data_IF_355176311285
#
_entry.id   IF_355176311285
#
_cell.length_a   1.000
_cell.length_b   1.000
_cell.length_c   1.000
_cell.angle_alpha   90.00
_cell.angle_beta   90.00
_cell.angle_gamma   90.00
#
_symmetry.space_group_name_H-M   'P 1'
#
loop_
_entity.id
_entity.type
_entity.pdbx_description
1 polymer ?
#
# COMPACT_ATOMS: atom_id res chain seq x y z
N UNK A 1 27.06 -10.42 20.00
CA UNK A 1 27.48 -11.92 20.11
C UNK A 1 26.48 -12.28 20.75
N UNK A 2 26.51 -12.21 21.89
CA UNK A 2 25.04 -12.85 22.93
C UNK A 2 23.84 -12.89 21.95
N UNK A 3 23.31 -11.64 21.71
CA UNK A 3 21.98 -11.27 21.16
C UNK A 3 22.06 -12.45 20.01
N UNK A 4 23.03 -12.22 19.31
CA UNK A 4 22.98 -12.98 17.92
C UNK A 4 22.38 -14.36 18.07
N UNK A 5 22.73 -14.58 19.20
CA UNK A 5 23.04 -16.37 19.67
C UNK A 5 21.42 -16.69 19.85
N UNK A 6 21.03 -15.79 20.69
CA UNK A 6 19.36 -16.00 21.24
C UNK A 6 18.75 -15.69 20.21
N UNK A 7 18.62 -15.10 18.93
CA UNK A 7 18.21 -15.00 18.00
C UNK A 7 18.04 -16.12 17.26
N UNK A 8 19.43 -16.51 16.73
CA UNK A 8 19.33 -17.75 16.06
C UNK A 8 18.53 -19.06 16.82
N UNK A 9 18.93 -19.24 18.38
CA UNK A 9 18.55 -20.20 19.34
C UNK A 9 16.90 -20.07 19.53
N UNK A 10 16.02 -18.97 19.14
CA UNK A 10 14.79 -18.34 19.05
C UNK A 10 14.15 -18.98 18.09
N UNK A 11 14.98 -18.49 16.77
CA UNK A 11 14.25 -19.06 15.28
C UNK A 11 14.12 -20.35 15.13
N UNK A 12 15.60 -21.02 16.39
CA UNK A 12 15.56 -22.49 15.84
C UNK A 12 14.27 -23.61 16.99
N UNK A 13 14.14 -22.52 18.15
CA UNK A 13 13.36 -23.04 19.15
C UNK A 13 12.04 -23.25 18.37
N UNK A 14 11.12 -21.67 17.61
CA UNK A 14 10.08 -21.75 17.16
C UNK A 14 9.71 -22.92 15.54
N UNK A 15 11.00 -23.30 15.18
CA UNK A 15 10.87 -23.82 13.94
C UNK A 15 10.52 -25.25 14.56
N UNK A 16 11.24 -25.65 15.94
CA UNK A 16 11.23 -27.26 16.15
C UNK A 16 9.37 -27.19 17.02
N UNK A 17 9.16 -26.21 17.54
CA UNK A 17 7.96 -26.15 18.10
C UNK A 17 6.17 -26.01 17.22
N UNK A 18 6.48 -25.84 16.07
CA UNK A 18 5.64 -26.19 15.21
C UNK A 18 4.49 -24.46 15.18
N UNK A 19 4.96 -24.01 15.88
CA UNK A 19 4.17 -22.98 15.82
C UNK A 19 3.93 -21.92 14.52
N UNK A 20 4.12 -21.80 13.45
CA UNK A 20 4.33 -21.14 12.46
C UNK A 20 4.96 -21.75 11.11
N UNK A 21 4.33 -20.87 9.99
CA UNK A 21 3.92 -22.31 8.67
C UNK A 21 5.67 -21.73 8.05
N UNK A 22 5.65 -22.80 7.51
CA UNK A 22 7.27 -22.48 6.84
C UNK A 22 7.72 -21.46 6.25
N UNK A 23 7.06 -20.40 5.91
CA UNK A 23 8.10 -19.49 5.39
C UNK A 23 8.83 -18.30 6.19
N UNK A 24 7.87 -18.60 6.72
CA UNK A 24 8.64 -17.43 8.24
C UNK A 24 10.09 -17.60 8.56
N UNK A 25 9.79 -19.15 8.61
CA UNK A 25 11.39 -19.82 9.27
C UNK A 25 12.13 -19.74 7.93
N UNK A 26 12.17 -19.67 6.86
CA UNK A 26 12.83 -19.88 5.80
C UNK A 26 13.65 -18.50 5.21
N UNK A 27 12.63 -17.30 5.39
CA UNK A 27 13.42 -15.58 5.53
C UNK A 27 14.05 -15.74 6.74
N UNK A 28 14.02 -16.01 7.91
CA UNK A 28 15.01 -16.31 9.00
C UNK A 28 16.03 -16.64 9.10
N UNK A 29 15.97 -18.14 8.34
CA UNK A 29 17.31 -18.75 8.02
C UNK A 29 18.19 -18.29 6.67
N UNK A 30 17.45 -17.65 5.82
CA UNK A 30 18.17 -16.86 4.98
C UNK A 30 19.17 -15.48 5.10
N UNK A 31 18.46 -14.95 6.00
CA UNK A 31 18.89 -13.89 6.54
C UNK A 31 20.05 -14.23 7.68
N UNK A 32 19.89 -14.99 8.53
CA UNK A 32 21.14 -15.66 9.16
C UNK A 32 22.49 -15.67 8.51
N UNK A 33 22.41 -17.22 7.17
CA UNK A 33 23.16 -17.45 6.78
C UNK A 33 23.38 -16.52 6.04
N UNK A 34 23.06 -15.08 5.49
CA UNK A 34 23.07 -13.76 4.34
C UNK A 34 24.28 -13.47 5.49
N UNK A 35 23.99 -12.83 6.66
CA UNK A 35 25.05 -12.43 7.65
C UNK A 35 25.82 -12.90 8.23
N UNK A 36 25.93 -14.37 8.09
CA UNK A 36 27.16 -14.79 8.63
C UNK A 36 28.20 -15.18 7.20
N UNK A 37 28.19 -15.02 5.93
CA UNK A 37 28.72 -15.13 4.79
C UNK A 37 29.38 -13.86 4.96
N UNK A 38 28.43 -12.40 4.78
CA UNK A 38 29.04 -10.95 5.08
C UNK A 38 30.13 -10.48 6.10
N UNK A 39 29.71 -11.39 7.33
CA UNK A 39 30.94 -11.27 7.87
C UNK A 39 32.11 -11.51 7.95
N UNK A 40 31.98 -13.69 7.61
CA UNK A 40 33.34 -14.33 7.10
C UNK A 40 33.82 -13.82 5.90
N UNK A 41 33.31 -13.17 5.05
CA UNK A 41 33.67 -13.04 3.74
C UNK A 41 34.38 -11.36 3.74
N UNK A 42 34.00 -10.63 4.77
CA UNK A 42 34.35 -9.11 5.19
C UNK A 42 34.22 -8.63 3.64
N UNK A 43 32.94 -8.49 3.37
CA UNK A 43 32.14 -7.57 2.24
C UNK A 43 32.45 -6.15 2.45
N UNK A 44 32.80 -5.52 1.79
CA UNK A 44 33.03 -3.83 1.96
C UNK A 44 31.79 -3.65 0.94
N UNK A 45 30.74 -3.82 1.32
CA UNK A 45 29.52 -3.40 0.25
C UNK A 45 29.16 -1.56 0.58
N UNK A 46 29.96 -1.21 1.33
CA UNK A 46 29.61 0.58 1.63
C UNK A 46 30.31 0.99 1.28
N UNK A 47 30.20 2.06 0.43
CA UNK A 47 30.92 3.54 -0.92
C UNK A 47 32.37 3.52 0.73
N UNK A 48 33.33 3.97 0.57
CA UNK A 48 34.77 4.44 1.37
C UNK A 48 34.54 5.53 1.82
N UNK A 49 33.14 6.20 1.19
CA UNK A 49 33.13 7.75 1.65
C UNK A 49 31.51 7.34 1.98
N UNK A 50 31.22 7.48 2.97
CA UNK A 50 29.40 7.85 3.12
C UNK A 50 28.99 8.59 2.62
N UNK A 51 27.60 8.75 1.77
CA UNK A 51 27.09 9.96 1.52
C UNK A 51 27.06 10.81 2.22
N UNK A 52 27.07 12.27 2.03
CA UNK A 52 27.09 12.97 3.10
C UNK A 52 25.18 13.04 3.47
N UNK A 53 24.97 13.29 5.11
CA UNK A 53 23.77 12.80 5.53
C UNK A 53 22.99 14.61 5.26
N UNK A 54 23.28 14.96 4.14
CA UNK A 54 22.58 16.18 3.46
C UNK A 54 21.02 15.63 3.05
N UNK A 55 20.80 14.06 3.22
CA UNK A 55 19.39 13.86 2.78
C UNK A 55 18.39 14.17 4.07
N UNK A 56 19.16 14.18 5.21
CA UNK A 56 18.54 14.34 6.26
C UNK A 56 18.39 16.02 6.72
N UNK A 57 18.36 16.96 5.90
CA UNK A 57 18.25 18.77 6.07
C UNK A 57 16.89 18.86 6.18
N UNK A 58 16.42 19.71 7.23
CA UNK A 58 15.35 19.72 7.65
C UNK A 58 14.56 20.09 6.20
N UNK A 59 13.82 20.08 6.12
CA UNK A 59 12.85 20.58 4.96
C UNK A 59 12.37 22.18 5.28
N UNK A 60 12.51 23.12 4.35
CA UNK A 60 12.20 24.39 4.92
C UNK A 60 10.46 24.34 4.92
N UNK A 61 10.09 25.28 6.13
CA UNK A 61 8.89 25.65 6.67
C UNK A 61 7.35 25.89 5.33
N UNK A 62 6.85 24.93 5.61
CA UNK A 62 6.16 25.07 4.45
C UNK A 62 5.18 26.02 4.70
N UNK A 63 5.58 27.37 3.70
CA UNK A 63 4.28 28.53 4.49
C UNK A 63 3.04 27.66 3.44
N UNK A 64 1.67 27.30 3.86
CA UNK A 64 0.82 27.64 3.89
C UNK A 64 0.19 28.71 3.48
N UNK A 65 0.12 28.44 1.93
CA UNK A 65 -1.25 30.14 1.21
C UNK A 65 -2.28 29.24 1.76
N UNK A 66 -2.97 30.03 2.21
CA UNK A 66 -4.56 29.68 3.13
C UNK A 66 -5.08 30.22 1.28
N UNK A 67 -5.13 29.31 0.49
CA UNK A 67 -5.66 29.17 -0.52
C UNK A 67 -7.76 29.74 0.11
N UNK A 68 -7.53 31.20 -0.60
CA UNK A 68 -8.98 31.88 -0.04
C UNK A 68 -10.12 30.84 -0.85
N UNK A 69 -10.55 29.52 -0.20
CA UNK A 69 -11.70 28.78 -0.85
C UNK A 69 -12.75 29.23 -1.47
N UNK A 70 -11.88 29.51 -3.22
CA UNK A 70 -12.50 29.39 -4.36
C UNK A 70 -13.56 28.07 -4.03
N UNK A 71 -14.44 28.29 -3.62
CA UNK A 71 -15.69 27.28 -3.68
C UNK A 71 -15.57 26.33 -4.93
N UNK A 72 -15.20 24.97 -4.65
CA UNK A 72 -14.84 24.00 -5.77
C UNK A 72 -16.28 23.96 -6.35
N UNK A 73 -16.06 24.83 -7.61
CA UNK A 73 -16.76 25.16 -8.78
C UNK A 73 -15.94 23.55 -9.57
N UNK A 74 -16.87 22.37 -9.49
CA UNK A 74 -15.84 21.38 -10.35
C UNK A 74 -15.66 22.09 -12.03
N UNK A 75 -14.64 21.96 -12.21
CA UNK A 75 -14.08 22.26 -13.38
C UNK A 75 -14.37 21.22 -14.63
N UNK A 76 -15.09 19.58 -14.21
CA UNK A 76 -16.07 19.16 -15.00
C UNK A 76 -17.30 19.94 -15.19
N UNK A 77 -17.23 20.33 -16.53
CA UNK A 77 -18.62 20.58 -16.80
C UNK A 77 -19.46 18.92 -16.68
N UNK A 78 -19.72 18.70 -15.97
CA UNK A 78 -21.24 17.67 -16.00
C UNK A 78 -21.91 17.54 -17.11
N UNK A 79 -20.77 16.60 -18.41
CA UNK A 79 -21.25 16.95 -19.80
C UNK A 79 -22.02 15.77 -19.57
N UNK A 80 -23.58 16.23 -19.97
CA UNK A 80 -24.81 15.32 -19.57
C UNK A 80 -24.52 14.24 -20.75
N UNK A 81 -24.37 13.35 -19.63
CA UNK A 81 -23.65 11.88 -20.38
C UNK A 81 -24.32 11.07 -20.94
N UNK A 82 -26.13 11.99 -20.61
CA UNK A 82 -27.06 11.08 -21.14
C UNK A 82 -27.43 9.76 -19.61
N UNK A 83 -26.62 9.97 -19.09
CA UNK A 83 -26.63 8.64 -17.99
C UNK A 83 -27.72 8.81 -16.99
N UNK A 84 -28.65 7.81 -16.77
CA UNK A 84 -30.04 8.04 -15.98
C UNK A 84 -29.15 8.28 -14.63
N UNK A 85 -29.99 9.31 -14.32
CA UNK A 85 -29.30 10.44 -12.73
C UNK A 85 -29.67 9.20 -11.79
N UNK A 86 -30.19 8.05 -11.36
CA UNK A 86 -30.92 7.07 -10.58
C UNK A 86 -29.65 6.01 -10.72
N UNK A 87 -29.09 5.71 -11.47
CA UNK A 87 -28.12 5.14 -12.14
C UNK A 87 -26.69 5.87 -11.31
N UNK A 88 -26.37 6.88 -11.24
CA UNK A 88 -25.31 7.74 -10.83
C UNK A 88 -25.12 7.86 -8.97
N UNK A 89 -26.77 7.71 -8.73
CA UNK A 89 -27.02 7.84 -7.25
C UNK A 89 -26.73 6.95 -6.72
N UNK A 90 -27.23 5.55 -7.35
CA UNK A 90 -26.96 4.09 -6.94
C UNK A 90 -25.49 3.67 -6.65
N UNK A 91 -24.89 4.30 -8.05
CA UNK A 91 -23.24 4.00 -7.91
C UNK A 91 -22.46 5.16 -6.82
N UNK A 92 -23.04 6.04 -6.25
CA UNK A 92 -22.24 6.58 -5.34
C UNK A 92 -22.31 6.20 -4.01
N UNK A 93 -23.85 5.32 -3.95
CA UNK A 93 -23.82 4.99 -2.45
C UNK A 93 -23.14 3.53 -2.63
N UNK A 94 -23.15 3.15 -3.72
CA UNK A 94 -21.84 1.97 -3.59
C UNK A 94 -20.63 2.15 -3.48
N UNK A 95 -20.22 2.95 -3.55
CA UNK A 95 -19.33 3.60 -3.53
C UNK A 95 -18.74 4.11 -1.96
N UNK A 96 -19.43 4.83 -1.88
CA UNK A 96 -19.58 5.17 0.04
C UNK A 96 -19.39 3.90 0.74
N UNK A 97 -20.15 2.88 0.63
CA UNK A 97 -20.07 1.32 1.19
C UNK A 97 -18.96 0.75 0.99
N UNK A 98 -18.38 0.62 -0.56
CA UNK A 98 -16.90 0.17 -0.21
C UNK A 98 -15.92 1.04 0.40
N UNK A 99 -16.18 2.64 0.46
CA UNK A 99 -15.28 3.27 1.19
C UNK A 99 -15.43 3.16 2.45
N UNK A 100 -16.08 2.80 3.68
CA UNK A 100 -16.27 2.29 4.74
C UNK A 100 -15.83 0.83 5.02
N UNK A 101 -16.62 0.13 4.40
CA UNK A 101 -16.29 -1.51 4.85
C UNK A 101 -15.28 -2.55 3.89
N UNK A 102 -14.96 -1.68 2.44
CA UNK A 102 -14.27 -2.19 1.39
C UNK A 102 -14.51 -2.84 0.47
N UNK A 103 -14.22 -3.62 -0.37
CA UNK A 103 -14.55 -3.97 -1.40
C UNK A 103 -15.76 -5.40 -1.22
N UNK A 104 -14.63 -6.40 -0.49
CA UNK A 104 -15.23 -7.31 -0.02
C UNK A 104 -17.10 -7.39 0.57
N UNK A 105 -17.52 -6.14 1.50
CA UNK A 105 -18.70 -6.03 1.53
C UNK A 105 -19.63 -5.87 0.66
N UNK A 106 -19.56 -6.07 -0.67
CA UNK A 106 -20.38 -5.92 -2.11
C UNK A 106 -20.80 -7.15 -1.95
N UNK A 107 -22.24 -6.61 -1.94
CA UNK A 107 -23.31 -8.37 -2.70
C UNK A 107 -23.01 -8.25 -4.14
N UNK A 108 -23.35 -9.80 -4.66
CA UNK A 108 -23.00 -10.13 -5.84
C UNK A 108 -23.66 -9.17 -7.01
N UNK A 109 -24.88 -8.80 -6.58
CA UNK A 109 -26.23 -7.82 -7.27
C UNK A 109 -25.17 -6.47 -7.35
N UNK A 110 -24.80 -6.01 -6.38
CA UNK A 110 -24.14 -4.76 -6.39
C UNK A 110 -23.14 -4.67 -7.41
N UNK A 111 -21.94 -5.63 -7.13
CA UNK A 111 -21.01 -5.63 -7.96
C UNK A 111 -21.28 -5.92 -9.43
N UNK A 112 -22.45 -6.54 -9.81
CA UNK A 112 -22.81 -6.90 -11.08
C UNK A 112 -23.50 -5.18 -11.81
N UNK A 113 -24.07 -4.75 -10.79
CA UNK A 113 -24.55 -3.60 -10.90
C UNK A 113 -23.51 -2.48 -11.31
N UNK A 114 -22.21 -2.53 -11.08
CA UNK A 114 -21.43 -1.46 -10.96
C UNK A 114 -20.39 -1.45 -12.55
N UNK A 115 -20.37 -3.16 -12.70
CA UNK A 115 -19.68 -3.78 -13.94
C UNK A 115 -21.11 -2.84 -14.85
N UNK A 116 -22.14 -3.03 -14.78
CA UNK A 116 -23.05 -2.86 -15.48
C UNK A 116 -22.77 -1.09 -15.74
N UNK A 117 -22.69 -0.27 -14.93
CA UNK A 117 -22.51 1.05 -14.64
C UNK A 117 -21.71 1.36 -15.67
N UNK A 118 -20.22 0.73 -15.13
CA UNK A 118 -18.66 1.55 -15.74
C UNK A 118 -19.21 1.11 -17.52
N UNK A 119 -19.29 -0.34 -17.86
CA UNK A 119 -19.80 -0.64 -19.36
C UNK A 119 -20.31 0.65 -19.91
N UNK A 120 -21.86 0.84 -19.15
CA UNK A 120 -21.97 2.23 -19.72
C UNK A 120 -21.64 3.78 -20.16
N UNK A 121 -20.61 4.03 -18.74
CA UNK A 121 -19.81 4.94 -18.80
C UNK A 121 -18.99 5.22 -19.83
N UNK A 122 -18.20 4.17 -19.97
CA UNK A 122 -17.17 4.03 -20.92
C UNK A 122 -17.87 3.95 -22.15
N UNK A 123 -18.98 3.43 -22.62
CA UNK A 123 -19.23 3.51 -24.19
C UNK A 123 -19.72 5.08 -24.33
N UNK A 124 -20.12 5.77 -23.38
CA UNK A 124 -21.15 7.11 -23.49
C UNK A 124 -19.31 7.97 -23.58
N UNK A 125 -18.55 7.80 -23.06
CA UNK A 125 -17.33 8.54 -23.10
C UNK A 125 -16.15 8.17 -24.50
N UNK A 126 -16.16 7.16 -24.84
CA UNK A 126 -15.75 6.62 -26.52
C UNK A 126 -16.61 7.45 -27.22
#
# INVERSE_FOLDING_TARGET
WLMAILFVGFDAFNLISGKQGSVAVEVHLSGALFAYLYHAFRWKLLPRKMPSMQLFKRKPKLKLYQEEVHAYAPKYEVKEMGIPEDMLIRVDQILEKISLSGKDSLSEEENLFLFKASETIKRKKS
#
